data_IF_055120724848
#
_entry.id   IF_055120724848
#
_cell.length_a   1.000
_cell.length_b   1.000
_cell.length_c   1.000
_cell.angle_alpha   90.00
_cell.angle_beta   90.00
_cell.angle_gamma   90.00
#
_symmetry.space_group_name_H-M   'P 1'
#
loop_
_entity.id
_entity.type
_entity.pdbx_description
1 polymer ?
#
# COMPACT_ATOMS: atom_id res chain seq x y z
N UNK A 1 -16.17 25.30 19.33
CA UNK A 1 -15.40 25.63 17.66
C UNK A 1 -14.04 24.74 18.00
N UNK A 2 -14.05 23.63 17.35
CA UNK A 2 -12.63 23.00 17.23
C UNK A 2 -12.81 22.37 15.97
N UNK A 3 -11.76 22.95 15.11
CA UNK A 3 -11.41 22.89 14.01
C UNK A 3 -10.94 20.93 13.97
N UNK A 4 -12.13 20.49 13.07
CA UNK A 4 -12.01 19.29 12.16
C UNK A 4 -10.71 19.19 11.26
N UNK A 5 -9.55 19.23 11.21
CA UNK A 5 -9.14 19.21 9.93
C UNK A 5 -9.26 17.51 9.30
N UNK A 6 -10.44 17.90 8.07
CA UNK A 6 -10.42 16.64 7.15
C UNK A 6 -9.09 15.61 6.73
N UNK A 7 -8.48 15.25 7.33
CA UNK A 7 -7.47 14.30 5.87
C UNK A 7 -8.30 12.94 5.30
N UNK A 8 -8.87 13.29 4.22
CA UNK A 8 -9.62 12.14 3.72
C UNK A 8 -8.34 11.50 2.77
N UNK A 9 -8.10 10.14 3.86
CA UNK A 9 -6.40 9.44 3.65
C UNK A 9 -7.54 8.25 3.31
N UNK A 10 -7.17 7.82 2.09
CA UNK A 10 -8.02 7.16 0.94
C UNK A 10 -6.67 6.28 1.17
N UNK A 11 -6.26 4.80 1.84
CA UNK A 11 -6.15 3.16 1.63
C UNK A 11 -6.32 3.34 -0.11
N UNK A 12 -4.98 2.90 -0.34
CA UNK A 12 -4.22 2.95 -1.72
C UNK A 12 -4.28 1.67 -2.22
N UNK A 13 -5.53 1.08 -1.82
CA UNK A 13 -6.15 -0.49 -2.62
C UNK A 13 -6.93 -0.48 -3.83
N UNK A 14 -7.37 0.48 -4.17
CA UNK A 14 -8.50 0.67 -5.08
C UNK A 14 -8.62 0.62 -6.07
N UNK A 15 -7.41 1.57 -7.31
CA UNK A 15 -7.53 1.80 -8.19
C UNK A 15 -7.20 0.39 -9.54
N UNK A 16 -7.13 -0.96 -9.19
CA UNK A 16 -6.97 -1.96 -10.23
C UNK A 16 -8.00 -2.91 -10.38
N UNK A 17 -8.69 -2.90 -9.28
CA UNK A 17 -9.94 -3.93 -9.74
C UNK A 17 -10.77 -3.87 -10.87
N UNK A 18 -10.79 -2.51 -11.14
CA UNK A 18 -11.82 -2.32 -12.48
C UNK A 18 -11.38 -2.73 -14.22
N UNK A 19 -10.17 -2.68 -13.91
CA UNK A 19 -9.25 -2.93 -14.93
C UNK A 19 -9.15 -4.66 -15.37
N UNK A 20 -8.80 -5.36 -14.27
CA UNK A 20 -8.74 -6.96 -14.20
C UNK A 20 -9.81 -7.74 -14.16
N UNK A 21 -11.16 -7.57 -13.45
CA UNK A 21 -11.96 -8.36 -13.09
C UNK A 21 -12.74 -7.93 -14.58
N UNK A 22 -12.80 -8.88 -15.52
CA UNK A 22 -14.22 -9.27 -16.40
C UNK A 22 -15.12 -9.74 -15.84
N UNK A 23 -16.50 -9.65 -16.14
CA UNK A 23 -17.55 -9.48 -15.64
C UNK A 23 -17.80 -9.45 -13.98
N UNK A 24 -18.73 -8.87 -13.83
CA UNK A 24 -19.36 -8.59 -12.65
C UNK A 24 -20.45 -6.71 -13.39
N UNK A 25 -21.55 -6.53 -13.59
CA UNK A 25 -22.15 -5.85 -13.74
C UNK A 25 -23.25 -5.71 -12.13
N UNK A 26 -22.42 -3.99 -11.79
CA UNK A 26 -23.34 -3.00 -11.25
C UNK A 26 -23.10 -2.00 -10.65
N UNK A 27 -23.40 -1.11 -10.99
CA UNK A 27 -22.68 0.44 -10.95
C UNK A 27 -22.73 0.89 -9.95
N UNK A 28 -21.48 1.01 -9.74
CA UNK A 28 -20.94 2.27 -9.02
C UNK A 28 -21.00 3.36 -10.04
N UNK A 29 -21.54 4.36 -9.22
CA UNK A 29 -21.47 5.64 -9.62
C UNK A 29 -20.56 6.30 -9.87
N UNK A 30 -20.05 7.53 -10.83
CA UNK A 30 -19.20 7.85 -10.71
C UNK A 30 -18.37 8.23 -9.50
N UNK A 31 -17.35 7.82 -8.89
CA UNK A 31 -16.27 8.04 -7.83
C UNK A 31 -15.57 9.47 -8.41
N UNK A 32 -15.95 10.63 -8.13
CA UNK A 32 -15.41 12.03 -8.59
C UNK A 32 -14.71 12.35 -6.95
N UNK A 33 -13.29 11.82 -6.88
CA UNK A 33 -12.73 12.49 -6.03
C UNK A 33 -10.82 12.51 -5.98
N UNK A 34 -10.89 13.63 -6.35
CA UNK A 34 -8.96 13.61 -6.44
C UNK A 34 -8.66 12.91 -5.32
N UNK A 35 -8.20 12.01 -4.55
CA UNK A 35 -7.55 11.65 -3.57
C UNK A 35 -5.87 11.20 -3.66
N UNK A 36 -5.50 11.79 -3.35
CA UNK A 36 -3.69 12.22 -3.27
C UNK A 36 -3.54 11.29 -2.34
N UNK A 37 -2.75 10.10 -2.24
CA UNK A 37 -2.25 9.61 -0.72
C UNK A 37 -0.94 9.82 -0.73
N UNK A 38 -0.53 11.30 0.27
CA UNK A 38 0.57 11.37 0.56
C UNK A 38 1.54 10.51 1.78
N UNK A 39 2.86 10.94 1.19
CA UNK A 39 4.05 9.97 2.07
C UNK A 39 4.94 11.39 2.08
N UNK A 40 4.34 11.75 3.85
CA UNK A 40 5.03 12.79 4.50
C UNK A 40 6.02 11.83 5.41
N UNK A 41 6.95 12.66 5.95
CA UNK A 41 7.47 11.82 6.74
C UNK A 41 6.69 12.05 7.81
N UNK A 42 6.34 10.67 9.18
CA UNK A 42 5.94 11.13 10.35
C UNK A 42 4.23 11.48 10.47
N UNK A 43 3.56 11.24 9.30
CA UNK A 43 2.09 11.84 9.34
C UNK A 43 1.11 10.54 9.60
N UNK A 44 0.67 10.62 10.78
CA UNK A 44 -0.04 8.95 11.03
C UNK A 44 -1.32 8.92 10.30
N UNK A 45 -1.87 7.97 9.73
CA UNK A 45 -3.31 7.81 9.31
C UNK A 45 -3.98 7.31 10.27
N UNK A 46 -5.21 8.52 10.91
CA UNK A 46 -6.33 7.70 11.84
C UNK A 46 -7.48 7.70 11.62
N UNK A 47 -7.48 7.75 10.56
CA UNK A 47 -8.94 7.34 10.08
C UNK A 47 -8.84 7.43 8.52
N UNK A 48 -10.03 5.93 7.92
CA UNK A 48 -10.42 5.33 6.85
C UNK A 48 -11.59 5.14 6.72
N UNK A 49 -12.04 5.77 5.31
CA UNK A 49 -13.55 5.62 4.69
C UNK A 49 -13.29 5.05 3.30
N UNK A 50 -13.12 3.37 3.56
CA UNK A 50 -13.07 2.78 2.38
C UNK A 50 -13.78 1.41 2.09
N UNK A 51 -14.90 1.46 0.80
CA UNK A 51 -15.69 0.17 0.33
C UNK A 51 -16.73 -0.24 1.07
N UNK A 52 -17.10 0.55 2.04
CA UNK A 52 -18.27 0.41 3.01
C UNK A 52 -17.52 -0.28 4.32
N UNK A 53 -16.34 -0.18 4.98
CA UNK A 53 -15.48 -0.11 5.91
C UNK A 53 -15.20 1.24 6.22
N UNK A 54 -15.50 1.76 7.65
CA UNK A 54 -15.01 2.60 8.36
C UNK A 54 -13.70 1.94 9.55
N UNK A 55 -12.77 2.84 9.48
CA UNK A 55 -11.70 2.47 10.72
C UNK A 55 -11.25 3.93 11.21
N UNK A 56 -10.96 4.06 12.19
CA UNK A 56 -10.91 5.01 12.96
C UNK A 56 -10.12 5.22 14.38
N UNK A 57 -9.39 5.90 15.24
CA UNK A 57 -8.89 6.59 16.46
C UNK A 57 -9.15 6.96 17.04
N UNK A 58 -9.63 6.63 17.62
CA UNK A 58 -10.37 7.93 18.80
C UNK A 58 -9.68 7.70 20.69
N UNK A 59 -9.05 8.64 21.33
CA UNK A 59 -8.18 8.58 22.50
C UNK A 59 -7.66 7.09 22.56
N UNK A 60 -6.63 7.09 21.39
CA UNK A 60 -6.17 5.75 21.00
C UNK A 60 -6.52 3.98 21.07
N UNK A 61 -7.84 4.31 20.95
CA UNK A 61 -8.77 3.38 20.48
C UNK A 61 -9.01 3.15 19.15
N UNK A 62 -8.55 2.06 18.46
CA UNK A 62 -9.34 1.72 17.05
C UNK A 62 -10.15 1.52 17.31
N UNK A 63 -11.20 1.84 16.06
CA UNK A 63 -12.75 1.78 16.08
C UNK A 63 -13.13 0.88 14.52
N UNK A 64 -13.90 -0.08 14.33
CA UNK A 64 -13.67 -0.48 12.63
C UNK A 64 -15.51 -0.52 12.60
N UNK A 65 -16.12 -0.43 11.87
CA UNK A 65 -17.22 -0.82 10.65
C UNK A 65 -17.57 -1.15 9.66
N UNK A 66 -18.56 -2.11 9.33
CA UNK A 66 -18.40 -2.53 7.33
C UNK A 66 -18.71 -3.88 7.49
N UNK A 67 -17.80 -4.21 6.35
CA UNK A 67 -18.35 -5.63 6.10
C UNK A 67 -16.50 -6.42 6.46
N UNK A 68 -16.97 -7.83 6.55
CA UNK A 68 -15.89 -8.85 7.45
C UNK A 68 -15.59 -9.65 6.29
N UNK A 69 -15.94 -10.37 5.01
CA UNK A 69 -15.67 -11.22 4.29
C UNK A 69 -14.25 -11.85 4.34
N UNK A 70 -13.71 -10.88 4.82
CA UNK A 70 -12.02 -11.48 5.08
C UNK A 70 -11.35 -11.67 6.22
N UNK A 71 -12.38 -11.19 7.32
CA UNK A 71 -12.11 -11.15 8.36
C UNK A 71 -11.26 -9.83 9.13
N UNK A 72 -11.43 -8.45 8.12
CA UNK A 72 -10.59 -7.56 8.22
C UNK A 72 -11.25 -6.58 9.74
N UNK A 73 -12.44 -7.29 10.71
CA UNK A 73 -13.17 -6.47 11.35
C UNK A 73 -12.25 -7.17 12.83
N UNK A 74 -11.52 -8.36 12.27
CA UNK A 74 -10.86 -9.11 13.82
C UNK A 74 -12.16 -9.95 14.72
N UNK A 75 -13.13 -10.12 14.63
CA UNK A 75 -14.04 -10.92 15.05
C UNK A 75 -13.84 -11.92 15.73
N UNK A 76 -12.82 -13.09 14.97
CA UNK A 76 -12.54 -13.98 15.39
C UNK A 76 -13.61 -14.97 13.88
N UNK A 77 -14.27 -14.48 13.43
CA UNK A 77 -14.85 -15.17 11.86
C UNK A 77 -14.37 -14.53 10.74
N UNK A 78 -15.02 -14.88 9.62
CA UNK A 78 -15.10 -13.98 8.09
C UNK A 78 -16.61 -14.25 7.84
N UNK A 79 -17.21 -13.76 7.26
CA UNK A 79 -18.92 -13.65 6.99
C UNK A 79 -18.67 -13.80 5.23
N UNK A 80 -19.53 -14.89 4.65
CA UNK A 80 -19.51 -15.48 3.18
C UNK A 80 -20.48 -14.02 2.78
N UNK A 81 -21.49 -14.08 3.58
CA UNK A 81 -22.13 -12.88 2.92
C UNK A 81 -21.79 -11.11 3.36
N UNK A 82 -22.23 -10.35 2.70
CA UNK A 82 -22.01 -9.13 2.90
C UNK A 82 -23.02 -8.88 4.06
N UNK A 83 -22.55 -8.93 5.46
CA UNK A 83 -22.90 -8.43 6.76
C UNK A 83 -22.09 -6.72 7.20
N UNK A 84 -22.76 -5.94 7.27
CA UNK A 84 -22.24 -4.70 7.66
C UNK A 84 -22.50 -4.67 9.23
N UNK A 85 -21.39 -4.45 10.12
CA UNK A 85 -21.44 -4.08 11.63
C UNK A 85 -21.64 -2.67 11.65
N UNK A 86 -21.94 -2.61 13.06
CA UNK A 86 -22.05 -1.59 13.75
C UNK A 86 -21.04 -1.17 14.22
N UNK A 87 -19.65 -0.04 14.59
CA UNK A 87 -19.11 0.05 15.38
C UNK A 87 -18.07 -0.54 16.15
N UNK A 88 -16.90 -1.65 16.31
CA UNK A 88 -16.43 -2.20 17.00
C UNK A 88 -15.33 -1.85 17.33
N UNK A 89 -14.89 -2.22 18.48
CA UNK A 89 -13.90 -2.28 18.87
C UNK A 89 -13.21 -2.96 18.80
N UNK A 90 -11.68 -2.59 17.64
CA UNK A 90 -10.73 -3.75 17.51
C UNK A 90 -9.27 -3.58 18.27
N UNK A 91 -8.75 -2.59 18.38
CA UNK A 91 -7.61 -2.57 19.54
C UNK A 91 -7.32 -1.26 20.25
N UNK A 92 -6.61 -1.41 21.06
CA UNK A 92 -5.85 -0.24 22.26
C UNK A 92 -4.76 0.30 21.71
N UNK A 93 -4.46 1.31 22.16
CA UNK A 93 -3.21 1.81 22.14
C UNK A 93 -2.54 2.01 20.68
N UNK A 94 -2.95 2.51 19.75
CA UNK A 94 -3.12 2.67 18.17
C UNK A 94 -2.69 3.93 18.37
N UNK A 95 -1.73 4.08 17.20
CA UNK A 95 -1.40 5.59 16.82
C UNK A 95 -1.16 5.55 15.17
N UNK A 96 -1.62 4.57 14.61
CA UNK A 96 -1.75 4.25 12.75
C UNK A 96 -2.43 3.30 12.36
N UNK A 97 -2.76 3.67 11.20
CA UNK A 97 -3.74 2.35 10.20
C UNK A 97 -3.52 2.79 8.92
N UNK A 98 -3.72 1.36 8.53
CA UNK A 98 -3.59 1.37 6.99
C UNK A 98 -4.48 0.35 6.59
N UNK A 99 -5.46 0.77 5.23
CA UNK A 99 -6.13 -0.58 4.80
C UNK A 99 -6.38 -0.52 3.49
N UNK A 100 -6.80 -1.98 2.71
CA UNK A 100 -6.65 -1.61 1.25
C UNK A 100 -8.06 -2.22 1.06
N UNK A 101 -9.37 -2.62 1.84
CA UNK A 101 -10.04 -3.19 1.17
C UNK A 101 -10.30 -4.96 2.26
N UNK A 102 -8.98 -5.24 2.25
CA UNK A 102 -9.16 -6.87 2.63
C UNK A 102 -8.20 -6.73 3.75
N UNK A 103 -7.41 -6.05 4.21
CA UNK A 103 -6.40 -6.29 5.13
C UNK A 103 -6.35 -4.85 5.69
N UNK A 104 -6.32 -4.66 7.26
CA UNK A 104 -6.09 -3.87 8.15
C UNK A 104 -4.56 -3.67 8.63
N UNK A 105 -3.95 -2.85 8.81
CA UNK A 105 -3.01 -2.93 9.22
C UNK A 105 -3.33 -1.97 11.05
N UNK A 106 -2.72 -2.02 12.30
CA UNK A 106 -2.46 -0.73 12.58
C UNK A 106 -0.78 -0.57 13.23
N UNK A 107 -0.51 0.34 13.92
CA UNK A 107 0.98 0.15 14.85
C UNK A 107 0.30 0.58 16.53
N UNK A 108 0.51 0.34 17.54
CA UNK A 108 0.46 0.05 18.57
C UNK A 108 1.67 1.57 18.75
N UNK A 109 0.94 2.35 20.72
CA UNK A 109 2.11 3.35 20.78
C UNK A 109 3.53 2.59 20.92
N UNK A 110 3.81 1.47 21.51
CA UNK A 110 4.99 0.49 21.89
C UNK A 110 5.63 0.31 20.42
N UNK A 111 5.17 0.78 19.31
CA UNK A 111 6.00 0.30 18.02
C UNK A 111 5.61 -0.97 17.79
N UNK A 112 4.69 -1.46 18.10
CA UNK A 112 4.29 -3.03 17.35
C UNK A 112 3.38 -2.73 16.02
N UNK A 113 3.87 -3.46 15.33
CA UNK A 113 2.58 -3.89 13.93
C UNK A 113 1.82 -4.94 13.71
N UNK A 114 0.78 -4.65 13.88
CA UNK A 114 -0.55 -5.96 13.94
C UNK A 114 -1.05 -5.97 12.05
N UNK A 115 -1.83 -6.84 11.96
CA UNK A 115 -2.68 -6.89 11.04
C UNK A 115 -3.81 -8.06 10.84
N UNK A 116 -4.65 -7.65 10.34
CA UNK A 116 -5.85 -8.50 10.11
C UNK A 116 -6.09 -8.71 9.06
N UNK A 117 -6.91 -9.73 8.82
CA UNK A 117 -7.61 -9.98 7.09
C UNK A 117 -7.14 -11.02 5.91
N UNK A 118 -6.85 -10.26 4.79
CA UNK A 118 -6.78 -11.41 3.53
C UNK A 118 -4.77 -11.15 3.66
N UNK A 119 -4.11 -13.23 4.08
CA UNK A 119 -3.26 -13.25 4.08
C UNK A 119 -2.89 -14.28 2.74
N UNK A 120 -3.83 -14.02 1.68
CA UNK A 120 -3.25 -15.07 0.59
C UNK A 120 -1.63 -14.90 -0.18
N UNK A 121 -0.88 -13.59 -0.04
CA UNK A 121 0.36 -13.78 -0.26
C UNK A 121 1.47 -13.82 1.08
N UNK A 122 1.25 -14.12 2.00
CA UNK A 122 2.00 -14.01 3.47
C UNK A 122 2.01 -12.68 3.69
N UNK A 123 1.25 -11.69 3.19
CA UNK A 123 1.34 -10.36 3.47
C UNK A 123 1.27 -10.20 5.46
N UNK A 124 0.81 -11.31 5.97
CA UNK A 124 0.58 -10.96 7.68
C UNK A 124 1.68 -11.91 8.25
N UNK A 125 2.46 -12.20 7.35
CA UNK A 125 3.40 -12.96 8.36
C UNK A 125 2.94 -14.53 8.58
N UNK A 126 1.97 -14.91 8.16
CA UNK A 126 1.44 -16.63 8.64
C UNK A 126 1.92 -17.23 7.34
N UNK A 127 1.90 -18.60 7.59
CA UNK A 127 2.22 -19.23 6.32
C UNK A 127 0.90 -19.35 5.49
N UNK A 128 0.94 -20.09 4.34
CA UNK A 128 -0.33 -19.85 3.73
C UNK A 128 -0.44 -21.03 3.00
N UNK A 129 -1.32 -21.55 2.70
CA UNK A 129 -1.92 -22.68 2.05
C UNK A 129 -1.95 -22.66 0.64
N UNK A 130 -1.33 -22.86 0.00
CA UNK A 130 -1.26 -22.73 -1.68
C UNK A 130 -1.77 -24.49 -2.57
N UNK A 131 -3.13 -24.49 -2.81
CA UNK A 131 -3.46 -25.59 -3.60
C UNK A 131 -4.80 -25.08 -4.81
N UNK A 132 -4.79 -25.83 -5.50
CA UNK A 132 -5.44 -25.92 -6.41
C UNK A 132 -7.02 -25.64 -5.77
N UNK A 133 -7.64 -26.10 -4.56
CA UNK A 133 -8.90 -25.77 -4.17
C UNK A 133 -9.24 -24.94 -2.93
N UNK A 134 -8.26 -23.64 -2.59
CA UNK A 134 -7.96 -23.23 -1.56
C UNK A 134 -9.03 -22.38 -1.31
N UNK A 135 -9.72 -22.29 -0.66
CA UNK A 135 -10.74 -20.81 -0.53
C UNK A 135 -9.95 -19.69 -0.23
N UNK A 136 -10.24 -18.62 0.04
CA UNK A 136 -9.80 -17.41 0.14
C UNK A 136 -10.04 -17.09 1.71
N UNK A 137 -10.68 -17.76 2.35
CA UNK A 137 -10.88 -18.02 3.58
C UNK A 137 -9.40 -18.90 4.82
N UNK A 138 -9.53 -19.53 3.53
CA UNK A 138 -8.04 -20.24 4.49
C UNK A 138 -6.85 -19.81 4.89
N UNK A 139 -6.59 -18.38 3.78
CA UNK A 139 -5.77 -17.42 4.49
C UNK A 139 -6.06 -16.11 4.87
N UNK A 140 -7.10 -16.38 5.89
CA UNK A 140 -7.62 -14.78 5.83
C UNK A 140 -7.12 -15.37 7.38
N UNK A 141 -7.23 -14.04 7.96
CA UNK A 141 -7.15 -13.86 9.58
C UNK A 141 -7.94 -13.29 10.08
N UNK A 142 -8.87 -13.96 10.65
CA UNK A 142 -9.73 -12.94 11.40
C UNK A 142 -9.73 -12.66 13.26
N UNK A 143 -8.37 -12.38 13.56
CA UNK A 143 -7.86 -12.13 14.82
C UNK A 143 -6.57 -11.60 14.59
N UNK A 144 -6.33 -10.21 15.09
CA UNK A 144 -4.66 -9.23 14.86
C UNK A 144 -3.69 -10.23 15.35
N UNK A 145 -3.03 -10.49 14.35
CA UNK A 145 -1.35 -10.84 14.16
C UNK A 145 -0.53 -9.56 14.14
N UNK A 146 0.76 -10.05 14.99
CA UNK A 146 1.83 -9.05 15.39
C UNK A 146 2.61 -9.90 14.10
N UNK A 147 3.08 -8.53 13.35
CA UNK A 147 3.97 -8.50 11.97
C UNK A 147 5.40 -8.62 12.66
N UNK A 148 5.40 -7.26 12.91
CA UNK A 148 6.85 -7.42 14.06
C UNK A 148 6.71 -5.81 14.61
N UNK A 149 7.87 -5.54 15.15
CA UNK A 149 8.13 -5.03 16.43
C UNK A 149 9.43 -3.41 15.80
N UNK A 150 9.38 -2.19 16.61
CA UNK A 150 10.31 -1.05 16.20
C UNK A 150 9.51 -0.40 15.29
N UNK A 151 8.38 -0.28 14.81
CA UNK A 151 8.04 -0.25 13.81
C UNK A 151 7.69 1.26 13.58
N UNK A 152 7.93 2.38 13.14
CA UNK A 152 7.77 3.90 12.88
C UNK A 152 6.37 4.26 11.99
N UNK A 153 6.48 3.18 11.07
CA UNK A 153 5.17 3.86 9.65
C UNK A 153 5.24 2.22 8.88
N UNK A 154 3.93 2.24 8.36
CA UNK A 154 3.68 0.67 7.72
C UNK A 154 2.82 1.61 6.39
N UNK A 155 2.32 0.56 5.39
CA UNK A 155 2.10 1.42 4.38
C UNK A 155 1.24 -0.03 3.80
N UNK A 156 0.29 -0.06 3.50
CA UNK A 156 -0.28 -1.83 2.39
C UNK A 156 -0.40 -1.57 1.41
N UNK A 157 0.25 -2.35 0.03
CA UNK A 157 -0.44 -2.39 -1.32
C UNK A 157 -0.87 -3.58 -1.74
N UNK A 158 -2.01 -3.57 -2.38
CA UNK A 158 -2.42 -5.09 -2.65
C UNK A 158 -2.36 -6.16 -1.94
N UNK A 159 -0.77 -6.34 -2.02
CA UNK A 159 -1.13 -7.74 -1.19
C UNK A 159 0.61 -7.81 -0.54
N UNK A 160 1.42 -6.83 -0.83
CA UNK A 160 2.74 -6.49 0.38
C UNK A 160 2.43 -5.13 1.46
N UNK A 161 3.51 -5.35 2.32
CA UNK A 161 3.27 -4.20 3.16
C UNK A 161 5.15 -3.74 3.26
N UNK A 162 5.44 -2.67 3.51
CA UNK A 162 6.58 -1.72 3.45
C UNK A 162 6.32 -1.33 4.75
N UNK A 163 7.48 -1.63 5.78
CA UNK A 163 7.70 -1.22 7.43
C UNK A 163 8.85 -0.45 7.34
N UNK A 164 8.56 0.56 7.44
CA UNK A 164 9.56 1.76 8.11
C UNK A 164 9.62 1.69 10.13
N UNK A 165 11.23 1.23 9.73
CA UNK A 165 11.48 0.71 11.08
C UNK A 165 12.26 2.12 12.37
N UNK A 166 12.05 2.20 13.15
CA UNK A 166 12.83 3.56 13.91
C UNK A 166 13.91 3.84 13.54
N UNK A 167 14.55 2.88 13.22
CA UNK A 167 16.40 3.25 13.19
C UNK A 167 15.80 3.71 11.77
N UNK A 168 15.25 3.74 10.98
CA UNK A 168 15.38 4.16 9.24
C UNK A 168 15.61 3.38 8.40
N UNK A 169 15.82 1.80 9.02
CA UNK A 169 15.58 0.88 7.91
C UNK A 169 14.41 0.40 7.33
N UNK A 170 13.84 0.36 6.22
CA UNK A 170 12.74 0.18 5.14
C UNK A 170 13.01 -1.56 5.01
N UNK A 171 11.96 -2.27 5.62
CA UNK A 171 11.69 -3.74 4.83
C UNK A 171 10.46 -3.58 4.44
N UNK A 172 10.37 -5.10 3.50
CA UNK A 172 9.35 -5.55 3.12
C UNK A 172 8.56 -7.14 3.58
N UNK A 173 7.13 -7.52 3.67
CA UNK A 173 6.21 -8.88 3.35
C UNK A 173 5.38 -9.06 2.41
N UNK A 174 5.00 -10.09 2.27
CA UNK A 174 4.37 -10.07 1.22
C UNK A 174 4.84 -10.42 -0.20
N UNK A 175 3.29 -10.21 -0.88
CA UNK A 175 3.84 -10.27 -2.61
C UNK A 175 5.09 -9.97 -2.94
N UNK A 176 5.35 -10.19 -3.98
CA UNK A 176 6.82 -10.02 -4.86
C UNK A 176 7.01 -10.48 -6.02
N UNK A 177 5.55 -10.80 -6.92
CA UNK A 177 5.40 -10.87 -8.54
C UNK A 177 6.03 -10.26 -9.46
N UNK A 178 5.68 -8.89 -8.74
CA UNK A 178 6.06 -7.72 -9.66
C UNK A 178 7.41 -7.10 -8.66
N UNK A 179 8.30 -7.34 -8.37
CA UNK A 179 9.38 -7.02 -7.76
C UNK A 179 9.04 -5.81 -6.09
N UNK A 180 7.54 -5.82 -6.41
CA UNK A 180 7.28 -4.75 -5.02
C UNK A 180 8.25 -5.02 -3.48
N UNK A 181 8.81 -6.19 -3.49
CA UNK A 181 9.66 -5.99 -2.30
C UNK A 181 11.14 -5.69 -2.54
N UNK A 182 11.14 -5.20 -3.90
CA UNK A 182 12.61 -4.82 -3.78
C UNK A 182 13.65 -5.42 -4.01
N UNK A 183 13.35 -6.79 -3.75
CA UNK A 183 15.14 -7.82 -2.81
C UNK A 183 15.51 -8.37 -4.00
N UNK A 184 15.24 -8.55 -5.16
CA UNK A 184 15.57 -9.42 -5.77
C UNK A 184 15.69 -8.91 -7.55
N UNK A 185 16.79 -9.35 -8.82
CA UNK A 185 17.16 -9.11 -10.25
C UNK A 185 16.36 -9.32 -11.21
N UNK A 186 15.21 -10.34 -10.90
CA UNK A 186 14.63 -10.70 -12.36
C UNK A 186 13.07 -10.98 -11.56
N UNK A 187 12.23 -10.84 -12.75
CA UNK A 187 10.72 -11.05 -12.61
C UNK A 187 10.39 -12.29 -11.98
N UNK A 188 9.47 -12.69 -11.15
CA UNK A 188 9.38 -14.29 -11.15
C UNK A 188 7.86 -14.18 -11.50
N UNK A 189 7.98 -14.96 -12.43
CA UNK A 189 6.76 -15.31 -13.28
C UNK A 189 6.10 -16.64 -12.73
N UNK A 190 6.29 -17.12 -11.80
CA UNK A 190 5.68 -18.18 -10.88
C UNK A 190 5.20 -18.28 -9.61
N UNK A 191 3.47 -17.72 -9.45
CA UNK A 191 2.94 -18.31 -8.55
C UNK A 191 3.91 -18.77 -7.02
N UNK A 192 4.35 -20.18 -7.61
CA UNK A 192 4.48 -21.25 -5.97
C UNK A 192 6.32 -20.94 -6.09
N UNK A 193 6.73 -19.96 -6.73
CA UNK A 193 8.45 -19.90 -6.46
C UNK A 193 8.15 -19.05 -5.24
N UNK A 194 9.17 -19.79 -4.29
CA UNK A 194 9.59 -19.42 -2.71
C UNK A 194 10.38 -17.68 -2.93
N UNK A 195 10.48 -17.53 -4.45
CA UNK A 195 10.67 -15.66 -4.25
C UNK A 195 9.48 -15.18 -4.67
N UNK A 196 8.52 -15.73 -5.11
CA UNK A 196 7.54 -14.62 -5.47
C UNK A 196 6.59 -14.27 -4.11
N UNK A 197 7.10 -14.29 -2.98
CA UNK A 197 6.47 -14.12 -2.02
C UNK A 197 7.25 -14.40 -0.64
N UNK A 198 7.16 -13.18 0.01
CA UNK A 198 7.90 -13.60 1.78
C UNK A 198 6.83 -13.50 3.17
N UNK A 199 6.44 -14.14 3.84
CA UNK A 199 6.19 -14.51 5.33
C UNK A 199 7.03 -13.88 6.12
N UNK A 200 8.48 -13.40 5.84
CA UNK A 200 9.28 -12.77 6.74
C UNK A 200 9.29 -11.33 6.52
N UNK A 201 9.59 -10.28 7.46
CA UNK A 201 10.19 -9.25 6.35
C UNK A 201 11.22 -9.12 5.90
N UNK A 202 11.52 -8.97 5.36
CA UNK A 202 12.85 -8.76 4.40
C UNK A 202 13.35 -7.77 4.47
N UNK A 203 14.71 -7.14 4.66
CA UNK A 203 15.42 -5.90 4.36
C UNK A 203 15.35 -5.05 2.83
N UNK A 204 15.26 -4.01 2.41
CA UNK A 204 15.28 -3.77 1.23
C UNK A 204 16.07 -2.40 1.48
N UNK A 205 16.14 -1.39 1.87
CA UNK A 205 17.18 -0.40 2.32
C UNK A 205 16.94 0.78 3.58
N UNK A 206 18.21 1.11 3.66
CA UNK A 206 18.59 2.32 4.98
C UNK A 206 18.08 3.70 4.73
N UNK A 207 18.30 4.46 5.62
CA UNK A 207 18.25 5.65 6.04
C UNK A 207 16.65 5.80 5.12
N UNK A 208 16.00 5.31 5.45
CA UNK A 208 14.56 5.69 4.69
C UNK A 208 13.51 7.10 6.10
N UNK A 209 12.90 7.66 5.32
CA UNK A 209 12.05 8.85 6.03
C UNK A 209 10.68 8.87 5.84
N UNK A 210 10.40 8.32 4.68
CA UNK A 210 8.89 8.60 4.04
C UNK A 210 8.71 6.97 3.29
N UNK A 211 8.01 6.51 3.48
CA UNK A 211 7.22 5.21 2.47
C UNK A 211 5.86 5.41 2.07
N UNK A 212 5.26 4.76 0.70
CA UNK A 212 4.20 3.86 0.47
C UNK A 212 3.92 2.41 -0.23
N UNK A 213 2.92 2.24 -0.48
CA UNK A 213 2.74 1.22 -1.05
C UNK A 213 1.34 0.96 -1.84
N UNK A 214 0.98 1.21 -3.01
CA UNK A 214 0.05 1.69 -3.73
C UNK A 214 -0.33 -0.14 -4.41
N UNK A 215 -0.97 -0.51 -4.58
CA UNK A 215 -1.25 -1.44 -5.74
C UNK A 215 0.37 -2.85 -5.79
N UNK A 216 0.31 -2.62 -6.47
CA UNK A 216 1.87 -3.52 -7.21
C UNK A 216 3.20 -2.60 -6.55
N UNK A 217 2.90 -1.53 -6.51
CA UNK A 217 4.35 -0.59 -6.61
C UNK A 217 4.63 0.03 -4.74
N UNK A 218 5.78 0.73 -4.64
CA UNK A 218 6.40 0.86 -3.89
C UNK A 218 7.45 2.16 -4.08
N UNK A 219 7.40 2.78 -2.75
CA UNK A 219 8.19 4.15 -2.55
C UNK A 219 9.00 4.16 -1.44
N UNK A 220 9.64 4.85 -1.54
CA UNK A 220 10.61 5.66 -0.61
C UNK A 220 11.12 6.33 -0.66
N UNK A 221 11.37 7.68 0.29
CA UNK A 221 12.14 8.87 0.57
C UNK A 221 13.10 9.04 1.25
N UNK A 222 14.72 9.22 1.33
CA UNK A 222 15.54 8.84 2.31
C UNK A 222 16.09 10.22 3.24
N UNK A 223 16.67 10.21 3.89
CA UNK A 223 16.90 11.12 4.77
C UNK A 223 17.32 12.67 4.15
N UNK A 224 18.17 11.96 2.78
CA UNK A 224 18.79 13.30 2.03
C UNK A 224 17.74 14.01 0.79
N UNK A 225 16.51 12.89 0.57
CA UNK A 225 15.37 13.65 0.02
C UNK A 225 15.73 12.76 -1.67
N UNK A 226 16.79 11.39 -1.61
CA UNK A 226 16.34 10.43 -2.60
C UNK A 226 15.19 10.06 -2.76
N UNK A 227 14.48 10.12 -4.08
CA UNK A 227 13.26 9.36 -4.31
C UNK A 227 13.43 8.25 -4.83
N UNK A 228 12.97 6.80 -4.88
CA UNK A 228 13.19 5.23 -4.74
C UNK A 228 11.36 5.13 -5.50
N UNK A 229 11.64 4.88 -6.35
CA UNK A 229 10.40 3.76 -6.96
C UNK A 229 11.02 2.44 -7.63
N UNK A 230 10.04 0.74 -6.87
CA UNK A 230 9.91 0.09 -7.85
C UNK A 230 8.75 -0.92 -7.85
N UNK A 231 8.69 -2.12 -8.34
CA UNK A 231 7.43 -2.30 -8.52
C UNK A 231 6.92 -2.52 -9.72
N UNK A 232 5.41 -2.58 -10.38
CA UNK A 232 5.05 -2.57 -11.27
C UNK A 232 5.31 -1.51 -12.31
N UNK A 233 5.77 -1.60 -13.36
CA UNK A 233 5.66 -0.41 -14.50
C UNK A 233 5.69 -0.59 -15.65
N UNK A 234 4.83 -1.72 -16.06
CA UNK A 234 3.67 -1.66 -17.18
C UNK A 234 3.22 -0.46 -17.52
N UNK A 235 2.85 0.86 -16.61
CA UNK A 235 2.27 1.97 -17.07
C UNK A 235 2.97 3.34 -16.88
N UNK A 236 4.76 2.83 -16.86
CA UNK A 236 5.45 3.79 -16.44
C UNK A 236 5.85 4.42 -15.11
N UNK A 237 4.76 3.78 -14.35
CA UNK A 237 4.76 4.39 -12.46
C UNK A 237 6.06 4.32 -11.90
N UNK A 238 7.61 3.80 -12.68
CA UNK A 238 8.43 4.19 -11.94
C UNK A 238 9.21 5.20 -12.06
N UNK A 239 8.70 5.50 -13.30
CA UNK A 239 9.24 7.54 -14.08
C UNK A 239 10.94 6.83 -14.79
N UNK A 240 11.45 5.85 -14.58
CA UNK A 240 12.78 5.77 -15.11
C UNK A 240 13.15 5.92 -16.71
N UNK A 241 12.13 5.87 -17.53
CA UNK A 241 12.19 6.12 -19.07
C UNK A 241 11.77 4.56 -19.77
N UNK A 242 12.07 4.05 -19.19
CA UNK A 242 11.91 2.28 -19.55
C UNK A 242 10.10 1.55 -19.73
N UNK A 243 9.79 2.47 -19.98
CA UNK A 243 7.74 1.99 -20.21
C UNK A 243 7.69 1.91 -21.81
N UNK A 244 6.98 0.83 -22.00
CA UNK A 244 6.92 0.31 -23.50
C UNK A 244 6.48 1.25 -24.22
N UNK A 245 7.65 1.06 -25.35
CA UNK A 245 8.16 2.38 -26.58
C UNK A 245 7.97 1.16 -27.53
N UNK A 246 6.61 0.11 -28.19
CA UNK A 246 6.29 -0.37 -29.23
C UNK A 246 6.75 -2.03 -28.93
N UNK A 247 8.11 -2.32 -28.24
CA UNK A 247 8.09 -3.98 -28.01
C UNK A 247 8.77 -3.40 -26.55
N UNK A 248 8.09 -3.70 -25.35
CA UNK A 248 9.08 -3.95 -24.24
C UNK A 248 9.16 -5.40 -23.84
N UNK A 249 10.12 -5.36 -23.38
CA UNK A 249 10.97 -6.80 -22.83
C UNK A 249 10.03 -7.01 -21.28
N UNK A 250 9.67 -8.29 -21.32
CA UNK A 250 9.30 -8.24 -20.18
C UNK A 250 10.24 -7.64 -18.74
N UNK A 251 11.30 -7.57 -19.27
CA UNK A 251 11.82 -6.49 -18.06
C UNK A 251 11.93 -4.73 -17.81
N UNK A 252 11.06 -4.31 -18.88
CA UNK A 252 10.80 -3.33 -18.80
C UNK A 252 9.78 -2.67 -18.10
N UNK A 253 8.42 -3.70 -18.33
CA UNK A 253 7.60 -3.55 -17.89
C UNK A 253 7.64 -3.86 -16.06
N UNK A 254 8.46 -4.11 -15.43
CA UNK A 254 9.13 -4.04 -13.89
C UNK A 254 9.90 -3.51 -13.46
N UNK A 255 10.17 -2.58 -12.31
CA UNK A 255 11.57 -2.42 -11.48
C UNK A 255 11.10 -3.64 -10.29
N UNK A 256 11.94 -4.51 -10.11
CA UNK A 256 12.31 -5.29 -9.26
C UNK A 256 13.33 -4.73 -8.26
N UNK A 257 14.35 -3.72 -8.33
CA UNK A 257 14.99 -2.92 -7.77
C UNK A 257 14.76 -1.94 -7.03
N UNK A 258 14.70 -1.15 -5.71
CA UNK A 258 14.44 0.60 -5.66
C UNK A 258 15.52 1.29 -6.65
N UNK A 259 14.60 1.56 -7.22
CA UNK A 259 15.44 2.54 -8.71
C UNK A 259 15.42 4.24 -8.00
N UNK A 260 16.36 4.59 -8.04
CA UNK A 260 16.42 6.48 -7.68
C UNK A 260 16.11 7.47 -8.85
N UNK A 261 14.79 8.10 -8.64
CA UNK A 261 14.41 8.69 -9.91
C UNK A 261 13.89 10.14 -10.11
N UNK A 262 14.11 10.80 -8.29
CA UNK A 262 14.14 12.45 -8.30
C UNK A 262 15.20 12.52 -7.08
N UNK A 263 16.26 13.16 -7.05
CA UNK A 263 16.37 13.86 -5.71
C UNK A 263 15.87 15.18 -5.01
N UNK A 264 16.56 15.43 -3.84
CA UNK A 264 15.61 16.48 -2.98
C UNK A 264 13.95 16.80 -2.72
N UNK A 265 13.49 15.39 -3.33
CA UNK A 265 11.99 15.35 -2.69
C UNK A 265 11.55 15.33 -0.96
N UNK A 266 10.49 15.64 -0.83
CA UNK A 266 9.94 15.85 0.48
C UNK A 266 9.02 14.99 0.65
N UNK A 267 7.92 15.63 -0.85
CA UNK A 267 6.57 14.27 -0.93
C UNK A 267 6.71 13.56 -2.02
N UNK A 268 5.80 12.38 -2.00
CA UNK A 268 5.29 11.83 -3.21
C UNK A 268 3.81 11.47 -2.48
N UNK A 269 3.61 11.13 -4.08
CA UNK A 269 1.59 10.71 -3.62
C UNK A 269 1.94 10.09 -5.03
N UNK A 270 0.26 9.75 -5.18
CA UNK A 270 -0.16 8.69 -6.27
C UNK A 270 -1.45 9.74 -6.25
N UNK A 271 -2.27 10.10 -7.79
CA UNK A 271 -3.39 10.33 -7.77
C UNK A 271 -4.01 9.26 -8.95
N UNK A 272 -5.43 9.38 -9.52
CA UNK A 272 -5.99 8.68 -10.69
C UNK A 272 -6.77 9.29 -11.08
N UNK A 273 -6.91 9.17 -12.37
CA UNK A 273 -7.69 10.04 -13.23
C UNK A 273 -8.32 8.54 -14.10
N UNK A 274 -9.89 8.74 -14.13
CA UNK A 274 -10.37 7.64 -14.99
C UNK A 274 -10.01 7.02 -16.00
N UNK A 275 -9.63 8.13 -16.90
CA UNK A 275 -8.97 8.25 -18.30
C UNK A 275 -8.00 8.32 -18.42
N UNK A 276 -7.09 8.49 -16.97
CA UNK A 276 -5.40 8.62 -17.02
C UNK A 276 -4.80 7.63 -16.24
N UNK A 277 -5.87 6.56 -15.48
CA UNK A 277 -5.16 5.70 -14.44
C UNK A 277 -4.18 6.41 -13.42
N UNK A 278 -3.19 5.38 -12.98
CA UNK A 278 -2.11 6.33 -11.83
C UNK A 278 -1.33 7.38 -12.17
N UNK A 279 -1.34 8.32 -11.72
CA UNK A 279 0.08 9.76 -11.89
C UNK A 279 0.75 9.67 -10.46
N UNK A 280 1.88 9.69 -10.88
CA UNK A 280 2.67 10.29 -9.67
C UNK A 280 3.08 11.30 -9.48
N UNK A 281 3.10 12.25 -8.32
CA UNK A 281 3.41 13.10 -8.25
C UNK A 281 4.53 13.42 -7.43
N UNK A 282 5.65 14.33 -7.10
CA UNK A 282 6.71 14.22 -5.85
C UNK A 282 6.86 16.07 -6.20
N UNK A 283 7.26 16.22 -4.83
CA UNK A 283 7.12 17.79 -4.51
C UNK A 283 8.67 17.88 -3.40
N UNK A 284 9.39 18.74 -3.80
CA UNK A 284 10.53 19.47 -2.91
C UNK A 284 10.43 20.50 -2.37
N UNK A 285 9.99 20.79 -0.91
CA UNK A 285 10.09 22.13 -0.40
C UNK A 285 11.14 22.44 0.01
N UNK A 286 12.10 22.27 -0.50
CA UNK A 286 13.93 22.69 -0.88
C UNK A 286 13.73 23.79 -2.05
N UNK A 287 13.30 23.30 -2.94
CA UNK A 287 13.32 23.76 -4.13
C UNK A 287 12.32 25.03 -4.71
N UNK A 288 11.07 24.10 -3.89
CA UNK A 288 9.73 24.11 -4.40
C UNK A 288 9.11 23.60 -5.42
N UNK A 289 10.07 23.06 -6.18
CA UNK A 289 9.50 22.26 -7.44
C UNK A 289 8.61 21.09 -7.06
N UNK A 290 8.10 21.10 -8.03
CA UNK A 290 6.87 19.69 -8.05
C UNK A 290 6.90 19.16 -9.56
N UNK A 291 7.29 17.51 -9.47
CA UNK A 291 7.01 16.71 -10.60
C UNK A 291 5.96 15.89 -10.59
N UNK A 292 5.72 15.55 -11.68
CA UNK A 292 4.32 14.88 -12.45
C UNK A 292 4.92 14.12 -13.40
N UNK A 293 4.66 12.23 -13.67
CA UNK A 293 4.58 11.61 -14.24
C UNK A 293 3.64 10.29 -14.77
N UNK A 294 3.51 10.22 -15.74
CA UNK A 294 2.99 8.86 -15.93
C UNK A 294 3.44 8.60 -17.73
N UNK A 295 3.85 7.09 -18.12
CA UNK A 295 4.12 6.61 -19.50
C UNK A 295 5.40 7.68 -19.82
N UNK A 296 5.81 8.04 -18.87
CA UNK A 296 7.24 9.17 -19.31
C UNK A 296 8.14 9.37 -17.88
N UNK A 297 9.45 10.02 -17.72
CA UNK A 297 10.22 10.40 -16.86
C UNK A 297 9.69 11.26 -16.29
N UNK A 298 9.58 11.99 -15.04
CA UNK A 298 9.10 12.74 -14.49
C UNK A 298 9.40 14.24 -14.92
N UNK A 299 8.66 14.86 -15.08
CA UNK A 299 8.14 16.54 -15.79
C UNK A 299 8.06 17.15 -14.79
N UNK A 300 8.68 18.72 -14.79
CA UNK A 300 8.85 19.75 -14.28
C UNK A 300 7.23 19.92 -14.13
N UNK A 301 6.35 20.82 -12.98
CA UNK A 301 5.11 21.35 -13.35
C UNK A 301 5.64 22.52 -13.35
N UNK A 302 5.23 23.62 -14.92
CA UNK A 302 5.29 24.80 -14.99
C UNK A 302 4.63 25.78 -14.48
N UNK A 303 5.05 26.23 -13.33
CA UNK A 303 4.46 27.55 -12.77
C UNK A 303 3.67 28.17 -14.10
N UNK A 304 2.17 28.09 -13.63
CA UNK A 304 0.91 28.63 -14.65
C UNK A 304 1.01 30.52 -14.51
#
# INVERSE_FOLDING_TARGET
>A
MRGKKFALLMAAGALFLSACAGNHSDKAGPVSTEEAVHVKPNEYITEINYWGNHFYIEDGILYGSGGNSYGQLGLGKIDELEVSYEEQEIARDVKHIDFNGFTLLYITEDAQLYGIGLNHRGQLGREITINNNSYVADNCLSRPVLITEDVRFASIGLAHILILKEDGSLWGIGDNLNGQLGIKKERVNNYSSPESYSTVPVFIMDKVVAIAAQSYNSAAITEIGSLYLWGDNSSGQIGNGKFGNGFPTISDCVSTLPEMILEHMTEFYFTYEDTRGVICHARSEWTGQEYWWRNSPPKLVEER
#
